data_IF_005934702733
#
_entry.id   IF_005934702733
#
_cell.length_a   1.000
_cell.length_b   1.000
_cell.length_c   1.000
_cell.angle_alpha   90.00
_cell.angle_beta   90.00
_cell.angle_gamma   90.00
#
_symmetry.space_group_name_H-M   'P 1'
#
loop_
_entity.id
_entity.type
_entity.pdbx_description
1 polymer ?
#
# COMPACT_ATOMS: atom_id res chain seq x y z
N UNK A 1 -10.85 0.14 18.81
CA UNK A 1 -11.85 -0.13 17.77
C UNK A 1 -10.84 -0.35 16.64
N UNK A 2 -10.90 -1.17 15.77
CA UNK A 2 -9.89 -1.94 14.92
C UNK A 2 -9.94 -3.19 14.73
N UNK A 3 -10.72 -3.81 14.11
CA UNK A 3 -11.26 -4.29 12.73
C UNK A 3 -12.41 -4.86 12.99
N UNK A 4 -13.23 -3.94 12.40
CA UNK A 4 -14.75 -4.53 11.95
C UNK A 4 -14.81 -5.14 11.29
N UNK A 5 -13.41 -5.62 10.51
CA UNK A 5 -13.60 -6.33 8.09
C UNK A 5 -14.04 -7.22 8.46
N UNK A 6 -13.24 -8.48 9.54
CA UNK A 6 -13.65 -9.62 9.63
C UNK A 6 -15.14 -9.98 10.26
N UNK A 7 -15.26 -9.26 11.41
CA UNK A 7 -17.01 -9.66 11.88
C UNK A 7 -18.03 -9.67 10.86
N UNK A 8 -18.04 -9.36 9.54
CA UNK A 8 -19.28 -9.30 8.64
C UNK A 8 -18.78 -10.40 7.72
N UNK A 9 -17.71 -10.59 7.53
CA UNK A 9 -17.17 -11.71 6.32
C UNK A 9 -18.55 -12.93 6.64
N UNK A 10 -19.52 -12.81 6.83
CA UNK A 10 -20.86 -13.75 6.28
C UNK A 10 -20.75 -13.45 5.12
N UNK A 11 -20.55 -14.03 4.42
CA UNK A 11 -20.97 -14.36 2.71
C UNK A 11 -22.33 -14.53 2.55
N UNK A 12 -22.40 -12.92 2.56
CA UNK A 12 -23.93 -12.62 2.29
C UNK A 12 -24.52 -12.04 1.04
N UNK A 13 -25.58 -12.74 0.62
CA UNK A 13 -26.10 -12.23 -0.80
C UNK A 13 -25.82 -10.88 -0.97
N UNK A 14 -26.21 -9.78 0.06
CA UNK A 14 -26.13 -8.09 -0.12
C UNK A 14 -24.88 -7.63 -0.67
N UNK A 15 -23.48 -8.72 -0.82
CA UNK A 15 -22.11 -7.95 -0.82
C UNK A 15 -21.89 -8.33 -2.63
N UNK A 16 -22.66 -9.39 -2.77
CA UNK A 16 -23.09 -9.56 -4.40
C UNK A 16 -23.54 -7.88 -4.68
N UNK A 17 -24.99 -7.48 -4.14
CA UNK A 17 -25.35 -6.53 -5.00
C UNK A 17 -25.13 -5.49 -4.92
N UNK A 18 -24.02 -5.04 -4.48
CA UNK A 18 -23.31 -3.96 -4.10
C UNK A 18 -22.40 -3.42 -5.32
N UNK A 19 -21.32 -4.85 -5.05
CA UNK A 19 -20.20 -4.92 -5.76
C UNK A 19 -21.25 -5.03 -7.48
N UNK A 20 -21.89 -5.86 -7.74
CA UNK A 20 -22.44 -6.61 -8.76
C UNK A 20 -23.31 -4.66 -9.17
N UNK A 21 -24.15 -4.21 -8.60
CA UNK A 21 -24.35 -2.94 -8.95
C UNK A 21 -23.60 -1.90 -9.61
N UNK A 22 -21.87 -1.66 -9.17
CA UNK A 22 -21.58 -1.05 -9.78
C UNK A 22 -20.09 -1.89 -11.06
N UNK A 23 -20.19 -2.77 -11.00
CA UNK A 23 -20.07 -3.63 -11.84
C UNK A 23 -20.92 -4.07 -12.85
N UNK A 24 -22.28 -3.97 -12.95
CA UNK A 24 -23.29 -3.76 -13.68
C UNK A 24 -23.75 -2.73 -14.39
N UNK A 25 -23.27 -1.12 -14.04
CA UNK A 25 -22.96 -0.10 -14.44
C UNK A 25 -22.03 -0.19 -15.22
N UNK A 26 -20.87 -0.96 -15.17
CA UNK A 26 -19.99 -0.33 -16.11
C UNK A 26 -19.95 -1.60 -17.22
N UNK A 27 -21.00 -2.31 -17.11
CA UNK A 27 -21.10 -3.16 -18.27
C UNK A 27 -22.09 -2.87 -19.30
N UNK A 28 -23.63 -2.64 -18.71
CA UNK A 28 -24.63 -2.99 -19.87
C UNK A 28 -24.50 -1.76 -21.02
N UNK A 29 -23.67 -1.19 -20.76
CA UNK A 29 -23.68 -0.01 -21.79
C UNK A 29 -22.63 -0.61 -22.99
N UNK A 30 -21.94 -1.49 -23.27
CA UNK A 30 -21.55 -2.03 -24.61
C UNK A 30 -21.25 -3.23 -24.50
N UNK A 31 -21.76 -4.11 -24.46
CA UNK A 31 -22.20 -5.38 -25.60
C UNK A 31 -23.36 -6.55 -25.03
N UNK A 32 -24.26 -6.69 -25.92
CA UNK A 32 -25.29 -7.60 -25.84
C UNK A 32 -24.32 -9.26 -25.48
N UNK A 33 -24.56 -9.80 -24.02
CA UNK A 33 -23.37 -10.76 -23.98
C UNK A 33 -24.49 -12.22 -23.88
N UNK A 34 -24.45 -12.59 -24.78
CA UNK A 34 -24.77 -14.10 -25.26
C UNK A 34 -24.27 -15.44 -24.08
N UNK A 35 -25.22 -16.38 -23.31
CA UNK A 35 -24.52 -17.25 -22.60
C UNK A 35 -24.40 -17.16 -20.94
N UNK A 36 -25.27 -17.80 -20.31
CA UNK A 36 -24.63 -17.41 -18.82
C UNK A 36 -23.72 -18.08 -18.58
N UNK A 37 -23.10 -19.10 -18.95
CA UNK A 37 -21.77 -19.50 -18.91
C UNK A 37 -20.45 -18.34 -18.52
N UNK A 38 -20.58 -17.81 -19.68
CA UNK A 38 -19.43 -16.53 -19.66
C UNK A 38 -19.56 -15.74 -18.74
N UNK A 39 -20.79 -14.95 -18.32
CA UNK A 39 -20.56 -13.92 -17.43
C UNK A 39 -20.56 -14.82 -16.11
N UNK A 40 -20.78 -15.81 -15.15
CA UNK A 40 -20.23 -16.58 -14.78
C UNK A 40 -18.53 -16.68 -14.32
N UNK A 41 -18.22 -16.94 -15.45
CA UNK A 41 -16.83 -17.03 -15.59
C UNK A 41 -16.19 -16.02 -15.34
N UNK A 42 -16.55 -14.07 -16.04
CA UNK A 42 -15.92 -13.18 -15.72
C UNK A 42 -16.39 -12.73 -14.62
N UNK A 43 -17.41 -12.68 -13.86
CA UNK A 43 -17.76 -12.72 -12.84
C UNK A 43 -16.97 -13.02 -11.44
N UNK A 44 -16.76 -14.73 -11.60
CA UNK A 44 -15.26 -15.72 -10.62
C UNK A 44 -14.09 -14.79 -11.37
N UNK A 45 -13.60 -13.96 -12.19
CA UNK A 45 -12.25 -13.48 -12.22
C UNK A 45 -12.69 -12.32 -11.89
N UNK A 46 -13.46 -11.27 -11.71
CA UNK A 46 -13.55 -10.15 -11.26
C UNK A 46 -13.56 -9.94 -9.71
N UNK A 47 -14.15 -10.92 -9.01
CA UNK A 47 -14.09 -11.62 -7.04
C UNK A 47 -12.68 -12.04 -7.19
N UNK A 48 -12.31 -13.05 -7.70
CA UNK A 48 -10.86 -13.39 -7.32
C UNK A 48 -9.76 -12.11 -7.38
N UNK A 49 -9.76 -11.88 -8.47
CA UNK A 49 -8.77 -10.57 -8.78
C UNK A 49 -9.17 -9.17 -7.73
N UNK A 50 -10.65 -9.05 -7.07
CA UNK A 50 -11.08 -8.15 -6.52
C UNK A 50 -10.12 -8.46 -5.16
N UNK A 51 -10.48 -10.00 -4.63
CA UNK A 51 -10.21 -10.56 -3.72
C UNK A 51 -8.28 -10.59 -3.37
N UNK A 52 -7.83 -10.72 -4.38
CA UNK A 52 -6.20 -10.77 -4.07
C UNK A 52 -5.81 -9.55 -4.00
N UNK A 53 -6.38 -8.29 -4.81
CA UNK A 53 -5.83 -7.13 -4.28
C UNK A 53 -6.42 -6.75 -3.10
N UNK A 54 -7.20 -6.95 -2.37
CA UNK A 54 -7.78 -6.90 -1.20
C UNK A 54 -6.65 -7.27 -0.37
N UNK A 55 -6.28 -8.97 -0.42
CA UNK A 55 -5.42 -9.57 0.47
C UNK A 55 -3.96 -8.95 0.95
N UNK A 56 -3.23 -8.79 -0.79
CA UNK A 56 -2.39 -8.07 -0.44
C UNK A 56 -2.09 -6.58 0.06
N UNK A 57 -3.26 -5.54 0.03
CA UNK A 57 -2.94 -4.14 -0.03
C UNK A 57 -3.53 -3.99 1.69
N UNK A 58 -4.64 -5.00 1.65
CA UNK A 58 -4.69 -4.77 3.71
C UNK A 58 -4.20 -5.49 4.43
N UNK A 59 -3.75 -6.52 4.22
CA UNK A 59 -2.77 -7.45 5.14
C UNK A 59 -1.02 -7.38 4.64
N UNK A 60 -1.02 -7.88 3.66
CA UNK A 60 -0.01 -8.39 3.12
C UNK A 60 1.60 -7.26 3.20
N UNK A 61 0.44 -6.24 2.63
CA UNK A 61 1.87 -4.59 2.32
C UNK A 61 2.19 -3.91 3.96
N UNK A 62 1.00 -4.42 4.59
CA UNK A 62 0.83 -3.19 5.88
C UNK A 62 1.89 -4.46 6.81
N UNK A 63 1.44 -5.77 6.70
CA UNK A 63 2.28 -6.69 7.48
C UNK A 63 3.73 -6.07 7.37
N UNK A 64 4.17 -6.49 5.91
CA UNK A 64 5.68 -6.17 5.86
C UNK A 64 5.93 -5.01 6.28
N UNK A 65 5.11 -3.73 5.97
CA UNK A 65 5.60 -2.32 6.48
C UNK A 65 5.78 -2.26 8.16
N UNK A 66 4.95 -2.99 8.44
CA UNK A 66 5.07 -2.84 10.19
C UNK A 66 6.22 -3.26 10.87
N UNK A 67 6.82 -4.61 9.72
CA UNK A 67 7.38 -5.76 10.48
C UNK A 67 9.37 -5.16 9.52
N UNK A 68 9.49 -4.41 8.21
CA UNK A 68 10.43 -4.25 7.75
C UNK A 68 10.72 -3.02 7.49
N UNK A 69 12.02 -2.53 7.05
CA UNK A 69 12.33 -1.50 6.48
C UNK A 69 12.50 -1.62 5.32
N UNK A 70 11.76 -1.50 4.13
CA UNK A 70 12.11 -2.03 2.42
C UNK A 70 13.00 -0.70 1.94
N UNK A 71 14.04 -0.97 1.79
CA UNK A 71 14.76 0.25 0.73
C UNK A 71 15.74 -0.42 -0.35
N UNK A 72 15.82 0.46 -1.62
CA UNK A 72 16.54 -0.29 -3.01
C UNK A 72 17.80 -0.08 -2.55
N UNK A 73 18.99 -0.59 -3.25
CA UNK A 73 20.13 -0.33 -3.36
C UNK A 73 20.94 0.43 -4.32
N UNK A 74 21.66 1.71 -3.87
CA UNK A 74 22.02 2.50 -5.06
C UNK A 74 22.88 1.44 -6.02
N UNK A 75 22.82 0.83 -6.94
CA UNK A 75 23.87 0.63 -7.96
C UNK A 75 22.77 -0.78 -8.65
N UNK A 76 22.29 -1.31 -7.89
CA UNK A 76 21.20 -2.53 -8.47
C UNK A 76 19.77 -2.17 -8.87
N UNK A 77 19.52 -1.54 -10.35
CA UNK A 77 18.22 -1.24 -10.41
C UNK A 77 17.00 -2.21 -9.96
N UNK A 78 16.16 -1.87 -9.48
CA UNK A 78 14.37 -2.91 -8.95
C UNK A 78 15.48 -3.90 -8.10
N UNK A 79 16.51 -3.74 -7.29
CA UNK A 79 16.68 -4.78 -6.41
C UNK A 79 15.71 -4.28 -4.69
N UNK A 80 14.69 -4.99 -4.27
CA UNK A 80 14.57 -4.40 -2.79
C UNK A 80 14.64 -5.32 -1.92
N UNK A 81 14.94 -4.33 -0.94
CA UNK A 81 16.25 -5.32 0.58
C UNK A 81 14.92 -4.95 1.15
N UNK A 82 14.83 -6.04 2.27
CA UNK A 82 13.59 -6.16 3.39
C UNK A 82 15.03 -6.39 4.82
N UNK A 83 14.62 -5.22 5.81
CA UNK A 83 15.60 -5.22 6.73
C UNK A 83 14.37 -5.30 8.13
N UNK A 84 14.67 -6.27 9.05
CA UNK A 84 13.75 -6.27 10.20
C UNK A 84 14.07 -4.70 10.69
N UNK A 85 12.79 -3.64 11.24
CA UNK A 85 13.28 -2.53 11.94
C UNK A 85 14.29 -2.80 13.02
N UNK A 86 14.10 -4.02 13.69
CA UNK A 86 15.04 -3.83 15.14
C UNK A 86 16.30 -3.93 14.53
N UNK A 87 16.85 -4.75 13.65
CA UNK A 87 18.24 -4.85 12.56
C UNK A 87 18.50 -3.04 11.94
N UNK A 88 17.33 -2.65 11.31
CA UNK A 88 17.55 -1.46 11.01
C UNK A 88 18.26 0.04 11.64
N UNK A 89 17.27 -0.29 12.62
CA UNK A 89 17.47 0.95 13.72
C UNK A 89 19.18 0.73 14.39
N UNK A 90 19.86 -0.42 14.27
CA UNK A 90 21.08 -0.51 14.95
C UNK A 90 21.93 -0.31 13.81
N UNK A 91 21.57 -0.42 12.52
CA UNK A 91 22.66 -0.37 11.29
C UNK A 91 22.39 1.29 11.41
N UNK A 92 21.86 2.47 11.28
CA UNK A 92 21.84 3.46 11.35
C UNK A 92 22.01 4.55 12.21
N UNK A 93 22.34 3.85 13.55
CA UNK A 93 22.54 4.44 14.69
C UNK A 93 23.71 4.62 14.59
N UNK A 94 24.87 4.36 14.64
CA UNK A 94 26.28 4.26 14.42
C UNK A 94 26.55 5.54 13.50
N UNK A 95 26.00 5.57 12.40
CA UNK A 95 26.08 6.44 10.77
C UNK A 95 25.29 7.90 11.37
N UNK A 96 24.15 7.91 11.80
CA UNK A 96 23.56 8.68 12.58
C UNK A 96 24.37 9.53 14.14
N UNK A 97 24.98 9.02 14.58
CA UNK A 97 25.90 9.40 15.85
C UNK A 97 27.01 9.78 15.35
N UNK A 98 27.55 9.22 14.20
CA UNK A 98 29.11 10.08 13.43
C UNK A 98 28.42 11.62 12.84
N UNK A 99 27.04 11.33 12.47
CA UNK A 99 26.92 12.74 11.56
C UNK A 99 26.79 14.12 12.91
N UNK A 100 26.35 13.16 14.25
CA UNK A 100 25.61 13.97 15.03
C UNK A 100 27.14 14.70 15.95
N UNK A 101 27.92 14.17 15.53
CA UNK A 101 29.01 14.95 16.43
C UNK A 101 29.89 15.98 15.72
N UNK A 102 28.96 16.73 15.63
CA UNK A 102 28.97 18.01 15.80
C UNK A 102 28.95 18.58 14.26
N UNK A 103 28.65 17.89 13.17
CA UNK A 103 29.07 18.13 11.98
C UNK A 103 27.45 19.10 10.85
N UNK A 104 26.62 19.04 12.31
CA UNK A 104 25.15 18.98 11.57
C UNK A 104 24.82 20.30 13.13
N UNK A 105 24.12 21.16 12.48
CA UNK A 105 23.38 21.73 13.57
C UNK A 105 21.90 21.91 13.47
N UNK A 106 21.12 21.63 14.57
CA UNK A 106 19.88 21.98 14.48
C UNK A 106 19.63 23.39 14.01
N UNK A 107 18.58 24.11 13.08
CA UNK A 107 18.52 25.46 12.32
C UNK A 107 17.07 25.77 12.82
N UNK A 108 17.23 27.44 13.32
CA UNK A 108 16.00 27.92 14.03
C UNK A 108 15.13 27.92 12.79
N UNK A 109 13.79 27.84 12.83
CA UNK A 109 12.40 27.94 11.59
C UNK A 109 12.54 28.96 10.90
N UNK A 110 13.03 29.70 11.37
CA UNK A 110 13.37 31.56 11.62
C UNK A 110 14.17 31.46 10.24
N UNK A 111 15.46 31.13 10.60
CA UNK A 111 16.18 30.21 9.44
C UNK A 111 16.23 29.53 8.02
N UNK A 112 15.17 28.91 8.69
CA UNK A 112 15.13 27.97 7.40
C UNK A 112 14.02 28.61 6.62
N UNK A 113 12.98 29.45 6.98
CA UNK A 113 12.04 30.20 5.95
C UNK A 113 12.68 31.29 5.56
N UNK A 114 13.66 32.01 5.69
CA UNK A 114 14.72 32.90 5.09
C UNK A 114 15.03 32.23 3.77
N UNK A 115 15.81 30.99 4.29
CA UNK A 115 16.55 30.48 3.37
C UNK A 115 15.37 30.01 2.03
N UNK A 116 14.64 29.59 2.30
CA UNK A 116 13.26 28.72 1.46
C UNK A 116 12.91 29.96 0.50
N UNK A 117 12.35 31.49 0.88
CA UNK A 117 11.96 32.24 0.52
C UNK A 117 13.35 33.02 -0.38
N UNK A 118 14.78 32.55 -0.32
CA UNK A 118 15.51 33.30 -0.76
C UNK A 118 15.99 32.51 -2.07
N UNK A 119 15.85 31.27 -1.89
CA UNK A 119 15.77 30.42 -3.58
C UNK A 119 14.14 30.00 -4.13
N UNK A 120 13.26 30.38 -3.84
CA UNK A 120 11.88 30.36 -5.02
C UNK A 120 11.96 31.76 -5.33
#
# INVERSE_FOLDING_TARGET
>A
ARYKFFSNLRFSRSFQNKVLKEIWKCKFAKKKLHKSSDIRRVLQHQTLRSWVHWFFSEIVVPLISSSFYVTERQGERNCVFYYPKAVWVRLVRSPIDCLDGGHYRLMEYSLVTSIIKARG
#
